data_IF_518508274747
#
_entry.id   IF_518508274747
#
_cell.length_a   1.000
_cell.length_b   1.000
_cell.length_c   1.000
_cell.angle_alpha   90.00
_cell.angle_beta   90.00
_cell.angle_gamma   90.00
#
_symmetry.space_group_name_H-M   'P 1'
#
loop_
_entity.id
_entity.type
_entity.pdbx_description
1 polymer ?
#
# COMPACT_ATOMS: atom_id res chain seq x y z
N UNK A 1 49.12 -16.55 -20.18
CA UNK A 1 48.61 -15.36 -19.79
C UNK A 1 47.35 -14.70 -20.18
N UNK A 2 46.62 -14.71 -18.43
CA UNK A 2 45.95 -13.89 -18.89
C UNK A 2 45.36 -13.91 -16.92
N UNK A 3 46.04 -13.10 -15.87
CA UNK A 3 45.96 -13.00 -14.57
C UNK A 3 44.53 -12.23 -14.63
N UNK A 4 43.45 -12.80 -14.27
CA UNK A 4 42.01 -11.83 -13.66
C UNK A 4 42.67 -12.01 -12.07
N UNK A 5 43.13 -10.81 -11.57
CA UNK A 5 43.33 -10.67 -10.03
C UNK A 5 41.96 -10.00 -9.88
N UNK A 6 41.17 -10.54 -9.10
CA UNK A 6 40.22 -10.41 -8.06
C UNK A 6 41.21 -9.06 -7.05
N UNK A 7 41.09 -8.14 -7.31
CA UNK A 7 41.63 -7.14 -6.45
C UNK A 7 41.19 -7.39 -4.90
N UNK A 8 41.59 -7.82 -4.14
CA UNK A 8 40.75 -7.98 -2.44
C UNK A 8 40.78 -6.77 -1.98
N UNK A 9 39.62 -6.10 -1.69
CA UNK A 9 39.99 -5.34 -0.73
C UNK A 9 40.04 -5.61 0.39
N UNK A 10 40.92 -4.52 1.15
CA UNK A 10 41.56 -5.17 2.08
C UNK A 10 39.97 -5.03 3.63
N UNK A 11 39.77 -6.65 3.56
CA UNK A 11 38.72 -7.02 4.71
C UNK A 11 39.15 -6.22 5.76
N UNK A 12 37.98 -4.83 6.73
CA UNK A 12 38.25 -4.54 7.96
C UNK A 12 38.45 -5.48 8.67
N UNK A 13 39.67 -5.13 9.90
CA UNK A 13 40.07 -5.52 10.93
C UNK A 13 38.72 -5.95 12.12
N UNK A 14 38.26 -6.77 12.39
CA UNK A 14 37.42 -6.79 13.52
C UNK A 14 37.61 -6.55 14.63
N UNK A 15 36.98 -5.47 15.47
CA UNK A 15 37.29 -5.69 17.23
C UNK A 15 37.43 -6.93 17.82
N UNK A 16 37.86 -6.64 19.19
CA UNK A 16 37.48 -8.37 19.77
C UNK A 16 36.05 -8.87 20.18
N UNK A 17 35.21 -9.47 20.27
CA UNK A 17 34.06 -9.62 20.31
C UNK A 17 33.47 -9.25 21.27
N UNK A 18 32.55 -8.53 21.90
CA UNK A 18 31.70 -7.88 23.03
C UNK A 18 30.36 -8.14 23.11
N UNK A 19 29.49 -8.60 23.32
CA UNK A 19 28.16 -8.37 23.70
C UNK A 19 27.92 -6.64 23.39
N UNK A 20 28.47 -5.56 23.64
CA UNK A 20 28.74 -4.38 23.55
C UNK A 20 28.91 -3.94 22.39
N UNK A 21 30.55 -4.75 21.60
CA UNK A 21 30.61 -4.14 20.39
C UNK A 21 30.30 -5.43 19.41
N UNK A 22 29.43 -5.75 19.06
CA UNK A 22 28.96 -7.01 18.00
C UNK A 22 27.96 -5.77 17.08
N UNK A 23 27.18 -4.74 17.34
CA UNK A 23 27.05 -3.93 16.73
C UNK A 23 27.70 -2.90 15.39
N UNK A 24 28.35 -2.45 16.27
CA UNK A 24 29.48 -1.94 15.59
C UNK A 24 30.58 -2.85 14.43
N UNK A 25 30.95 -3.89 14.92
CA UNK A 25 31.67 -4.99 14.20
C UNK A 25 30.78 -5.41 13.01
N UNK A 26 29.53 -4.96 13.30
CA UNK A 26 28.46 -6.11 12.10
C UNK A 26 28.69 -4.88 11.13
N UNK A 27 28.10 -3.55 11.51
CA UNK A 27 28.12 -2.60 10.40
C UNK A 27 29.69 -2.30 9.73
N UNK A 28 30.83 -2.34 10.45
CA UNK A 28 31.53 -2.29 9.84
C UNK A 28 31.93 -3.00 8.56
N UNK A 29 31.46 -4.30 8.59
CA UNK A 29 31.98 -5.67 7.84
C UNK A 29 30.83 -5.51 6.44
N UNK A 30 29.14 -5.15 7.26
CA UNK A 30 28.24 -4.81 5.65
C UNK A 30 28.33 -3.57 5.31
N UNK A 31 29.29 -2.63 5.60
CA UNK A 31 29.65 -1.48 4.94
C UNK A 31 30.51 -1.58 3.95
N UNK A 32 31.00 -2.79 3.34
CA UNK A 32 31.69 -2.76 2.52
C UNK A 32 31.16 -2.35 0.94
N UNK A 33 29.52 -2.66 0.95
CA UNK A 33 29.24 -2.18 -0.17
C UNK A 33 29.75 -0.86 -1.06
N UNK A 34 29.80 -1.42 -2.52
CA UNK A 34 30.00 0.36 -3.29
C UNK A 34 28.96 1.11 -2.99
N UNK A 35 27.94 1.16 -2.94
CA UNK A 35 26.58 1.58 -3.15
C UNK A 35 26.71 2.61 -1.78
N UNK A 36 26.27 3.21 -1.53
CA UNK A 36 26.27 4.45 -0.71
C UNK A 36 25.33 4.05 -0.01
N UNK A 37 23.89 3.80 -0.64
CA UNK A 37 22.17 3.67 -0.30
C UNK A 37 22.11 2.34 -0.06
N UNK A 38 22.55 1.08 0.28
CA UNK A 38 22.64 -0.25 -0.18
C UNK A 38 23.30 -0.36 1.77
N UNK A 39 24.18 0.49 1.71
CA UNK A 39 25.45 0.56 3.03
C UNK A 39 24.44 1.03 4.15
N UNK A 40 23.82 2.48 3.99
CA UNK A 40 22.98 3.13 4.57
C UNK A 40 21.90 2.04 5.24
N UNK A 41 20.88 1.75 4.71
CA UNK A 41 19.99 0.52 4.60
C UNK A 41 20.36 -0.34 5.69
N UNK A 42 21.75 -1.33 4.78
CA UNK A 42 22.09 -2.29 5.98
C UNK A 42 22.58 -1.99 7.39
N UNK A 43 23.24 -0.40 7.60
CA UNK A 43 23.80 -0.25 8.76
C UNK A 43 22.37 -0.17 9.82
N UNK A 44 21.47 1.12 9.13
CA UNK A 44 20.15 1.42 10.17
C UNK A 44 19.66 0.24 10.36
N UNK A 45 19.14 -0.96 9.31
CA UNK A 45 18.68 -2.19 9.72
C UNK A 45 19.68 -3.28 10.82
N UNK A 46 20.93 -3.46 10.56
CA UNK A 46 21.97 -4.09 11.73
C UNK A 46 21.51 -3.04 13.14
N UNK A 47 21.81 -1.65 13.27
CA UNK A 47 21.37 -0.95 14.46
C UNK A 47 19.95 -0.83 15.01
N UNK A 48 18.85 -1.13 14.35
CA UNK A 48 17.75 -1.17 14.83
C UNK A 48 17.14 -2.81 15.13
N UNK A 49 17.89 -3.76 14.61
CA UNK A 49 17.27 -4.83 14.97
C UNK A 49 18.31 -5.31 16.49
N UNK A 50 19.50 -5.16 16.31
CA UNK A 50 20.37 -5.42 17.61
C UNK A 50 19.55 -4.45 18.90
N UNK A 51 19.42 -3.13 18.11
CA UNK A 51 18.65 -2.25 19.19
C UNK A 51 17.18 -2.98 20.08
N UNK A 52 16.48 -3.66 19.15
CA UNK A 52 15.43 -4.02 19.52
C UNK A 52 15.69 -5.52 20.23
N UNK A 53 16.64 -6.59 20.17
CA UNK A 53 17.31 -7.27 20.96
C UNK A 53 17.65 -7.25 21.75
N UNK A 54 18.55 -6.45 22.20
CA UNK A 54 19.01 -5.56 23.68
C UNK A 54 17.90 -5.16 24.37
N UNK A 55 16.97 -4.08 24.29
CA UNK A 55 15.70 -3.61 24.74
C UNK A 55 14.81 -4.71 25.58
N UNK A 56 14.65 -5.58 24.51
CA UNK A 56 13.46 -6.48 24.82
C UNK A 56 14.45 -7.84 25.68
N UNK A 57 15.63 -7.60 25.56
CA UNK A 57 16.52 -9.10 26.42
C UNK A 57 15.98 -10.34 25.84
N UNK A 58 15.61 -9.68 24.11
CA UNK A 58 15.18 -11.67 23.49
C UNK A 58 15.92 -13.20 23.94
N UNK A 59 15.34 -13.55 24.83
CA UNK A 59 15.51 -15.01 25.14
C UNK A 59 16.27 -16.10 23.61
N UNK A 60 17.08 -16.88 23.35
CA UNK A 60 16.94 -17.70 22.71
C UNK A 60 16.13 -18.73 22.20
N UNK A 61 14.95 -18.76 23.00
CA UNK A 61 13.74 -19.44 22.87
C UNK A 61 12.39 -18.23 22.24
N UNK A 62 12.63 -17.38 22.73
CA UNK A 62 11.71 -16.42 21.47
C UNK A 62 12.18 -15.86 20.06
N UNK A 63 13.64 -16.01 20.26
CA UNK A 63 14.16 -15.69 19.20
C UNK A 63 14.14 -16.99 18.13
N UNK A 64 14.26 -18.26 18.28
CA UNK A 64 14.12 -19.26 18.21
C UNK A 64 12.46 -19.55 17.25
N UNK A 65 11.68 -18.83 18.08
CA UNK A 65 10.30 -18.94 17.72
C UNK A 65 9.93 -17.99 16.46
N UNK A 66 10.83 -16.57 16.51
CA UNK A 66 10.74 -15.43 15.74
C UNK A 66 11.34 -16.21 14.45
N UNK A 67 12.32 -17.24 14.02
CA UNK A 67 12.90 -17.90 13.40
C UNK A 67 11.63 -18.57 12.72
N UNK A 68 10.86 -19.26 13.19
CA UNK A 68 10.24 -20.20 12.93
C UNK A 68 8.97 -19.72 12.44
N UNK A 69 8.28 -18.54 12.79
CA UNK A 69 7.50 -17.61 12.78
C UNK A 69 7.72 -17.33 10.97
N UNK A 70 8.91 -16.81 10.59
CA UNK A 70 9.38 -16.06 9.45
C UNK A 70 9.52 -17.34 8.19
N UNK A 71 9.73 -18.59 8.60
CA UNK A 71 10.28 -19.34 7.98
C UNK A 71 8.65 -19.96 7.64
N UNK A 72 8.13 -20.11 8.89
CA UNK A 72 6.51 -20.27 8.07
C UNK A 72 5.92 -19.55 7.14
N UNK A 73 6.26 -18.18 7.81
CA UNK A 73 5.43 -17.10 6.67
C UNK A 73 6.31 -17.11 5.07
N UNK A 74 7.66 -17.48 5.09
CA UNK A 74 7.64 -18.02 3.70
C UNK A 74 7.34 -19.20 2.93
N UNK A 75 7.46 -19.82 3.51
CA UNK A 75 6.49 -21.53 2.75
C UNK A 75 4.98 -21.14 2.53
N UNK A 76 4.50 -20.69 3.32
CA UNK A 76 2.96 -20.04 2.81
C UNK A 76 2.71 -19.28 1.50
N UNK A 77 3.72 -18.58 1.57
CA UNK A 77 3.85 -17.67 0.26
C UNK A 77 4.30 -18.17 -1.11
N UNK A 78 3.04 -18.12 -1.82
CA UNK A 78 2.97 -18.37 -3.59
C UNK A 78 2.79 -17.33 -4.50
N UNK A 79 2.17 -17.69 -5.87
CA UNK A 79 2.16 -16.82 -6.77
C UNK A 79 0.62 -15.85 -6.86
N UNK A 80 -0.33 -16.74 -5.84
CA UNK A 80 -1.35 -15.99 -5.17
C UNK A 80 -1.58 -15.06 -3.91
N UNK A 81 -0.43 -15.85 -3.07
CA UNK A 81 -0.95 -15.75 -2.04
C UNK A 81 0.87 -14.67 -1.39
N UNK A 82 0.82 -13.94 -0.58
CA UNK A 82 2.03 -13.49 0.29
C UNK A 82 2.14 -13.00 1.38
N UNK A 83 2.04 -13.79 1.70
CA UNK A 83 2.40 -14.00 3.32
C UNK A 83 3.26 -13.03 4.13
N UNK A 84 4.71 -12.36 3.13
CA UNK A 84 5.26 -11.61 4.06
C UNK A 84 4.55 -9.75 3.57
N UNK A 85 3.92 -9.50 2.59
CA UNK A 85 3.10 -8.61 2.21
C UNK A 85 2.04 -8.36 3.06
N UNK A 86 1.56 -9.63 3.63
CA UNK A 86 0.45 -9.13 4.99
C UNK A 86 0.93 -9.49 6.40
N UNK A 87 2.22 -9.62 6.41
CA UNK A 87 2.96 -9.47 7.67
C UNK A 87 3.25 -7.58 7.73
N UNK A 88 4.01 -7.56 6.92
CA UNK A 88 4.07 -5.91 6.09
C UNK A 88 2.52 -4.65 6.69
N UNK A 89 1.75 -5.49 6.20
CA UNK A 89 0.46 -4.70 6.42
C UNK A 89 -0.13 -4.78 7.57
N UNK A 90 0.02 -5.66 8.52
CA UNK A 90 -0.62 -6.47 9.90
C UNK A 90 0.28 -4.78 11.04
N UNK A 91 1.21 -4.74 10.30
CA UNK A 91 2.81 -4.22 10.97
C UNK A 91 2.57 -2.74 10.89
N UNK A 92 1.83 -2.58 9.72
CA UNK A 92 1.42 -1.22 9.34
C UNK A 92 3.20 -0.45 8.50
N UNK A 93 4.07 -1.40 8.05
CA UNK A 93 4.88 -1.28 7.28
C UNK A 93 4.54 -0.66 6.23
N UNK A 94 3.68 -1.53 5.41
CA UNK A 94 3.14 -0.91 3.98
C UNK A 94 2.59 0.25 3.73
N UNK A 95 1.89 0.56 4.56
CA UNK A 95 1.42 1.87 4.81
C UNK A 95 2.25 3.46 5.09
N UNK A 96 2.96 2.96 5.68
CA UNK A 96 4.69 3.75 6.44
C UNK A 96 4.95 4.27 5.09
N UNK A 97 5.58 2.94 4.31
CA UNK A 97 6.62 2.99 2.87
C UNK A 97 5.67 3.73 1.89
N UNK A 98 4.32 3.55 1.79
CA UNK A 98 3.55 4.04 0.91
C UNK A 98 3.73 5.90 0.68
N UNK A 99 3.18 6.29 2.63
CA UNK A 99 3.51 7.60 2.57
C UNK A 99 4.44 8.04 2.53
N UNK A 100 5.39 7.72 2.80
CA UNK A 100 7.14 8.39 2.62
C UNK A 100 7.55 8.36 1.30
N UNK A 101 6.91 7.60 0.44
CA UNK A 101 7.05 7.66 -1.49
C UNK A 101 6.27 8.17 -2.05
N UNK A 102 5.29 8.29 -1.94
CA UNK A 102 3.75 9.29 -2.13
C UNK A 102 3.46 10.04 -0.74
N UNK A 103 3.70 11.22 -0.44
CA UNK A 103 3.51 11.95 0.31
C UNK A 103 2.18 13.23 -0.33
N UNK A 104 1.27 13.10 0.35
CA UNK A 104 0.28 14.26 -0.34
C UNK A 104 0.60 15.70 0.01
N UNK A 105 0.76 16.93 -0.78
CA UNK A 105 -0.19 18.19 -0.32
C UNK A 105 -1.09 18.39 0.37
N UNK A 106 -1.59 19.35 1.16
CA UNK A 106 -3.18 19.11 1.95
C UNK A 106 -4.32 19.03 0.80
N UNK A 107 -4.22 19.00 -0.35
CA UNK A 107 -5.53 19.51 -1.15
C UNK A 107 -5.42 18.03 -2.10
N UNK A 108 -4.57 17.46 -1.88
CA UNK A 108 -4.64 15.78 -2.49
C UNK A 108 -5.24 14.65 -1.82
N UNK A 109 -5.53 13.78 -3.05
CA UNK A 109 -6.09 12.45 -1.91
C UNK A 109 -5.22 11.37 -1.49
N UNK A 110 -5.17 11.41 -0.27
CA UNK A 110 -4.61 10.50 0.63
C UNK A 110 -4.59 9.15 -0.45
N UNK A 111 -3.59 8.36 -0.23
CA UNK A 111 -2.57 7.34 -0.67
C UNK A 111 -3.42 5.99 0.62
N UNK A 112 -3.73 4.74 0.29
CA UNK A 112 -3.91 3.72 0.87
C UNK A 112 -3.22 2.71 0.23
N UNK A 113 -3.15 1.46 0.98
CA UNK A 113 -2.61 0.32 1.26
C UNK A 113 -3.10 -0.32 -0.47
N UNK A 114 -2.00 -0.79 -1.79
CA UNK A 114 -2.62 -1.07 -2.86
C UNK A 114 -3.65 -2.50 -2.37
N UNK A 115 -3.11 -3.75 -1.09
CA UNK A 115 -3.08 -4.77 -0.71
C UNK A 115 -2.71 -5.63 -2.08
N UNK A 116 -2.96 -7.20 -1.68
CA UNK A 116 -2.33 -8.09 -2.73
C UNK A 116 -3.32 -8.57 -3.92
N UNK A 117 -4.31 -7.73 -4.19
CA UNK A 117 -5.41 -8.60 -4.54
C UNK A 117 -5.86 -7.53 -6.65
N UNK A 118 -4.37 -6.71 -6.36
CA UNK A 118 -4.73 -5.91 -8.28
C UNK A 118 -3.92 -6.66 -9.22
N UNK A 119 -4.64 -7.27 -10.22
CA UNK A 119 -4.30 -7.41 -11.34
C UNK A 119 -4.12 -6.99 -12.63
N UNK A 120 -3.53 -7.49 -13.29
CA UNK A 120 -3.21 -6.71 -14.75
C UNK A 120 -4.34 -6.99 -15.34
N UNK A 121 -4.78 -7.73 -15.22
CA UNK A 121 -6.10 -8.71 -16.53
C UNK A 121 -7.33 -7.85 -16.50
N UNK A 122 -7.81 -7.09 -15.53
CA UNK A 122 -8.45 -6.17 -15.62
C UNK A 122 -9.25 -5.56 -16.62
N UNK A 123 -10.66 -5.58 -17.28
CA UNK A 123 -10.81 -5.04 -18.82
C UNK A 123 -11.28 -3.45 -18.62
N UNK A 124 -10.83 -2.97 -19.88
CA UNK A 124 -11.12 -1.50 -20.02
C UNK A 124 -12.51 -1.91 -20.27
N UNK A 125 -13.23 -0.80 -19.13
CA UNK A 125 -14.80 -0.75 -19.69
C UNK A 125 -14.92 0.96 -19.93
N UNK A 126 -15.79 0.90 -21.05
CA UNK A 126 -16.05 2.17 -21.17
C UNK A 126 -17.05 3.27 -19.81
N UNK A 127 -17.32 4.36 -19.79
CA UNK A 127 -17.75 4.95 -19.28
C UNK A 127 -19.71 4.12 -18.93
N UNK A 128 -19.87 4.47 -17.59
CA UNK A 128 -21.48 3.54 -17.14
C UNK A 128 -21.69 2.38 -17.46
N UNK A 129 -20.59 1.53 -17.63
CA UNK A 129 -20.52 -0.16 -18.15
C UNK A 129 -20.74 -0.43 -16.66
N UNK A 130 -21.23 -1.88 -16.77
CA UNK A 130 -20.84 -2.47 -15.39
C UNK A 130 -19.63 -3.08 -15.14
N UNK A 131 -19.29 -3.32 -13.93
CA UNK A 131 -18.16 -3.86 -13.48
C UNK A 131 -18.24 -4.87 -12.70
N UNK A 132 -19.60 -5.73 -12.36
CA UNK A 132 -20.07 -6.68 -11.44
C UNK A 132 -21.12 -7.71 -12.41
N UNK A 133 -20.62 -8.54 -12.14
CA UNK A 133 -21.36 -9.81 -12.44
C UNK A 133 -22.10 -10.28 -11.23
N UNK A 134 -21.74 -10.28 -10.24
CA UNK A 134 -22.70 -10.61 -8.57
C UNK A 134 -24.08 -9.94 -8.72
N UNK A 135 -24.97 -11.43 -8.74
CA UNK A 135 -26.07 -11.13 -8.94
C UNK A 135 -26.80 -10.67 -7.43
N UNK A 136 -26.13 -10.92 -6.34
CA UNK A 136 -26.16 -11.02 -4.92
C UNK A 136 -26.10 -9.83 -4.07
N UNK A 137 -24.79 -9.12 -5.05
CA UNK A 137 -24.82 -7.67 -4.74
C UNK A 137 -25.68 -6.38 -4.33
N UNK A 138 -25.91 -5.69 -3.40
CA UNK A 138 -26.73 -4.88 -3.13
C UNK A 138 -26.14 -3.33 -4.77
N UNK A 139 -27.07 -3.02 -5.18
CA UNK A 139 -26.51 -1.97 -6.66
C UNK A 139 -26.14 -0.98 -5.99
N UNK A 140 -25.01 -0.39 -6.73
CA UNK A 140 -24.67 0.95 -6.72
C UNK A 140 -24.09 1.36 -7.69
N UNK A 141 -24.16 2.77 -8.02
CA UNK A 141 -23.69 3.76 -9.21
C UNK A 141 -22.85 4.21 -8.54
N UNK A 142 -21.49 4.50 -9.10
CA UNK A 142 -20.88 5.18 -8.63
C UNK A 142 -20.24 6.40 -9.70
N UNK A 143 -20.14 7.50 -9.50
CA UNK A 143 -19.85 8.82 -9.66
C UNK A 143 -18.63 9.25 -9.50
N UNK A 144 -17.41 9.73 -10.12
CA UNK A 144 -16.25 10.00 -9.58
C UNK A 144 -16.07 10.97 -10.46
N UNK A 145 -15.37 11.96 -10.10
CA UNK A 145 -14.31 12.96 -10.44
C UNK A 145 -12.99 12.64 -10.23
N UNK A 146 -11.92 13.53 -11.51
CA UNK A 146 -10.71 13.51 -11.19
C UNK A 146 -10.13 14.76 -11.64
N UNK A 147 -9.44 16.16 -10.54
CA UNK A 147 -9.34 16.90 -10.30
C UNK A 147 -7.85 17.15 -10.36
N UNK A 148 -7.63 18.33 -10.59
CA UNK A 148 -6.42 18.78 -9.83
C UNK A 148 -6.06 19.53 -8.77
N UNK A 149 -5.37 19.90 -7.93
CA UNK A 149 -5.43 20.74 -6.97
C UNK A 149 -6.37 22.68 -6.70
N UNK A 150 -6.23 22.67 -8.33
CA UNK A 150 -7.07 24.54 -8.69
C UNK A 150 -8.34 23.84 -8.91
N UNK A 151 -9.01 22.50 -8.78
CA UNK A 151 -10.21 22.34 -9.31
C UNK A 151 -10.31 22.09 -10.42
N UNK A 152 -9.39 22.03 -11.31
CA UNK A 152 -9.49 22.00 -13.02
C UNK A 152 -9.90 20.35 -13.40
N UNK A 153 -10.38 20.22 -13.98
CA UNK A 153 -10.82 18.44 -14.48
C UNK A 153 -9.37 18.21 -15.26
N UNK A 154 -9.17 16.87 -14.52
CA UNK A 154 -8.25 15.87 -15.14
C UNK A 154 -8.65 15.33 -16.29
N UNK A 155 -8.69 15.44 -17.38
CA UNK A 155 -8.90 13.94 -18.65
C UNK A 155 -8.15 13.08 -18.77
N UNK A 156 -8.50 12.05 -19.23
CA UNK A 156 -7.53 11.20 -20.29
C UNK A 156 -6.79 10.13 -18.67
N UNK A 157 -6.98 10.56 -17.90
CA UNK A 157 -6.05 9.58 -16.12
C UNK A 157 -7.21 7.89 -16.81
N UNK A 158 -5.84 6.86 -16.47
CA UNK A 158 -6.24 5.49 -16.79
C UNK A 158 -6.08 5.47 -14.69
N UNK A 159 -7.77 4.63 -14.71
CA UNK A 159 -8.37 4.46 -13.81
C UNK A 159 -8.82 2.83 -13.50
N UNK A 160 -7.51 1.98 -12.27
CA UNK A 160 -8.31 0.95 -11.68
C UNK A 160 -9.04 0.41 -10.97
N UNK A 161 -9.93 -0.17 -11.05
CA UNK A 161 -10.70 0.00 -9.85
C UNK A 161 -11.42 -1.42 -9.34
N UNK A 162 -10.91 -1.77 -8.49
CA UNK A 162 -11.46 -3.02 -7.58
C UNK A 162 -11.91 -3.02 -6.45
N UNK A 163 -12.99 -4.58 -6.27
CA UNK A 163 -13.66 -4.57 -5.13
C UNK A 163 -14.17 -6.25 -4.52
N UNK A 164 -14.40 -6.40 -3.54
CA UNK A 164 -15.03 -7.77 -3.20
C UNK A 164 -16.59 -8.06 -3.71
N UNK A 165 -16.67 -9.10 -4.72
CA UNK A 165 -17.60 -9.64 -4.41
C UNK A 165 -18.58 -9.31 -3.25
N UNK A 166 -19.80 -9.63 -2.88
CA UNK A 166 -21.10 -9.68 -1.72
C UNK A 166 -20.81 -10.45 -0.67
N UNK A 167 -19.68 -11.83 -1.44
CA UNK A 167 -19.49 -12.29 -0.08
C UNK A 167 -18.04 -12.18 0.71
N UNK A 168 -17.63 -11.34 0.38
CA UNK A 168 -16.28 -10.50 0.97
C UNK A 168 -15.13 -11.69 -0.08
N UNK A 169 -14.91 -11.83 -1.13
CA UNK A 169 -14.23 -12.34 -1.83
C UNK A 169 -13.76 -11.75 -2.91
N UNK A 170 -12.70 -11.11 -3.31
CA UNK A 170 -12.12 -11.01 -4.99
C UNK A 170 -12.12 -12.05 -5.35
N UNK A 171 -12.42 -11.89 -6.52
CA UNK A 171 -12.31 -12.90 -7.96
C UNK A 171 -11.07 -14.16 -7.74
N UNK A 172 -10.37 -12.93 -7.42
CA UNK A 172 -8.62 -13.90 -7.75
C UNK A 172 -8.60 -15.07 -6.20
N UNK A 173 -9.89 -14.77 -5.65
CA UNK A 173 -9.68 -16.24 -4.70
C UNK A 173 -10.35 -17.14 -4.54
N UNK A 174 -11.47 -16.67 -5.84
CA UNK A 174 -12.14 -18.37 -6.05
C UNK A 174 -11.45 -19.43 -6.52
N UNK A 175 -11.18 -20.44 -6.30
CA UNK A 175 -10.77 -21.49 -7.40
C UNK A 175 -11.05 -21.61 -8.69
N UNK A 176 -12.32 -21.54 -8.82
CA UNK A 176 -13.21 -21.50 -10.10
C UNK A 176 -13.23 -20.08 -11.04
N UNK A 177 -12.24 -19.04 -10.61
CA UNK A 177 -12.17 -18.03 -11.15
C UNK A 177 -12.57 -18.00 -12.87
N UNK A 178 -13.51 -17.28 -13.14
CA UNK A 178 -13.59 -17.28 -14.55
C UNK A 178 -13.00 -15.95 -15.19
N UNK A 179 -13.66 -15.43 -16.07
CA UNK A 179 -13.45 -13.52 -16.35
C UNK A 179 -13.67 -13.15 -14.92
N UNK A 180 -12.73 -12.12 -15.23
CA UNK A 180 -12.33 -10.87 -14.51
C UNK A 180 -13.46 -10.25 -13.90
N UNK A 181 -13.75 -10.45 -12.30
CA UNK A 181 -15.37 -9.50 -11.98
C UNK A 181 -14.86 -8.34 -10.73
N UNK A 182 -16.01 -7.62 -10.61
CA UNK A 182 -15.50 -6.52 -9.55
C UNK A 182 -14.45 -5.97 -9.59
N UNK A 183 -14.04 -5.56 -10.94
CA UNK A 183 -12.84 -5.14 -10.97
C UNK A 183 -13.07 -4.59 -12.84
N UNK A 184 -12.20 -3.09 -12.91
CA UNK A 184 -12.13 -2.61 -14.68
C UNK A 184 -10.87 -1.49 -14.39
N UNK A 185 -10.53 -0.86 -15.77
CA UNK A 185 -9.93 0.03 -16.11
C UNK A 185 -11.17 1.04 -16.72
N UNK A 186 -11.26 2.21 -16.11
CA UNK A 186 -11.72 2.98 -16.99
C UNK A 186 -10.58 4.32 -17.25
N UNK A 187 -11.06 5.17 -18.23
CA UNK A 187 -10.87 6.56 -18.81
C UNK A 187 -11.28 7.52 -18.17
N UNK A 188 -10.87 8.56 -17.59
CA UNK A 188 -11.73 10.27 -17.36
C UNK A 188 -11.75 10.50 -18.71
N UNK A 189 -13.17 11.08 -18.48
CA UNK A 189 -13.35 12.08 -19.68
C UNK A 189 -12.78 13.38 -20.09
N UNK A 190 -13.50 14.35 -20.72
CA UNK A 190 -12.97 15.96 -20.83
C UNK A 190 -13.34 16.61 -19.83
N UNK A 191 -13.81 16.36 -18.92
CA UNK A 191 -14.65 16.45 -17.56
C UNK A 191 -13.88 16.30 -16.26
N UNK A 192 -13.15 15.12 -16.10
CA UNK A 192 -12.34 14.51 -15.62
C UNK A 192 -13.22 13.21 -15.09
N UNK A 193 -14.32 12.65 -15.37
CA UNK A 193 -15.32 12.15 -15.11
C UNK A 193 -15.10 10.38 -15.61
N UNK A 194 -15.08 9.66 -14.37
CA UNK A 194 -15.73 7.90 -14.79
C UNK A 194 -16.58 7.48 -13.91
N UNK A 195 -17.89 7.04 -14.40
CA UNK A 195 -18.32 5.94 -13.48
C UNK A 195 -18.60 4.55 -14.45
N UNK A 196 -19.61 3.90 -13.17
CA UNK A 196 -19.54 2.48 -13.33
C UNK A 196 -20.60 1.90 -12.53
N UNK A 197 -21.47 1.16 -12.68
CA UNK A 197 -22.23 0.16 -11.84
C UNK A 197 -21.76 -0.73 -11.56
N UNK A 198 -21.56 -0.93 -10.03
CA UNK A 198 -20.80 -1.80 -9.37
C UNK A 198 -22.19 -2.50 -8.16
N UNK A 199 -21.36 -2.91 -6.66
CA UNK A 199 -21.92 -3.39 -5.86
C UNK A 199 -21.60 -2.31 -4.33
N UNK A 200 -22.26 -2.10 -3.57
CA UNK A 200 -22.18 -2.24 -2.01
C UNK A 200 -20.96 -2.70 -1.86
N UNK A 201 -19.82 -2.16 -1.80
CA UNK A 201 -18.21 -2.88 -0.61
C UNK A 201 -18.99 -3.73 0.74
N UNK A 202 -18.14 -4.37 1.15
CA UNK A 202 -18.13 -5.07 2.01
C UNK A 202 -17.63 -5.80 3.19
N UNK A 203 -17.36 -5.40 4.34
CA UNK A 203 -16.61 -5.70 5.17
C UNK A 203 -15.84 -6.63 4.90
N UNK A 204 -14.59 -7.48 4.75
CA UNK A 204 -14.16 -8.95 4.68
C UNK A 204 -12.84 -9.26 5.35
N UNK A 205 -12.34 -10.68 6.14
CA UNK A 205 -11.37 -10.51 6.86
C UNK A 205 -10.63 -11.26 5.93
N UNK A 206 -9.12 -10.53 6.09
CA UNK A 206 -7.48 -11.00 5.75
C UNK A 206 -7.57 -12.25 5.78
N UNK A 207 -6.80 -12.75 4.53
CA UNK A 207 -6.07 -14.15 5.16
C UNK A 207 -5.68 -14.53 6.60
N UNK A 208 -6.52 -15.37 7.16
CA UNK A 208 -6.48 -15.59 8.65
C UNK A 208 -5.48 -17.26 9.12
N UNK A 209 -5.54 -18.20 8.09
CA UNK A 209 -5.27 -19.31 8.20
C UNK A 209 -3.73 -19.92 8.48
N UNK A 210 -3.46 -18.94 7.85
CA UNK A 210 -1.58 -19.08 8.15
C UNK A 210 -0.78 -18.01 9.32
N UNK A 211 0.56 -18.14 9.23
CA UNK A 211 1.33 -17.59 10.22
C UNK A 211 0.89 -16.14 11.21
N UNK A 212 0.46 -15.32 9.95
CA UNK A 212 -0.03 -13.98 10.14
C UNK A 212 -1.06 -13.92 11.12
N UNK A 213 -2.42 -14.55 10.79
CA UNK A 213 -3.96 -14.84 11.50
C UNK A 213 -3.76 -15.54 12.84
N UNK A 214 -2.19 -16.73 12.67
CA UNK A 214 -2.38 -17.04 14.09
C UNK A 214 -1.20 -15.64 14.73
N UNK A 215 -0.50 -14.75 14.38
CA UNK A 215 0.11 -13.65 15.34
C UNK A 215 -1.65 -12.85 16.16
N UNK A 216 -2.46 -12.42 14.42
CA UNK A 216 -3.33 -11.74 15.02
C UNK A 216 -3.98 -11.82 16.18
N UNK A 217 -4.45 -13.71 16.23
CA UNK A 217 -5.34 -14.15 17.28
C UNK A 217 -4.66 -13.92 18.85
N UNK A 218 -2.98 -14.07 18.39
CA UNK A 218 -2.44 -14.24 19.90
C UNK A 218 -1.75 -12.42 20.65
N UNK A 219 -2.01 -11.36 19.34
CA UNK A 219 -2.32 -10.18 19.64
C UNK A 219 -3.76 -9.68 20.29
N UNK A 220 -4.54 -10.87 20.26
CA UNK A 220 -6.16 -10.29 20.67
C UNK A 220 -6.66 -9.31 19.54
N UNK A 221 -6.28 -9.11 18.37
CA UNK A 221 -6.95 -8.74 17.49
C UNK A 221 -7.72 -9.36 16.35
N UNK A 222 -8.55 -8.64 15.93
CA UNK A 222 -9.24 -9.28 14.38
C UNK A 222 -8.57 -9.08 13.18
N UNK A 223 -9.10 -9.96 12.10
CA UNK A 223 -8.51 -10.22 10.94
C UNK A 223 -9.30 -8.95 9.77
N UNK A 224 -10.37 -8.51 10.31
CA UNK A 224 -11.22 -7.63 9.26
C UNK A 224 -11.05 -6.62 8.85
N UNK A 225 -11.37 -6.29 7.69
CA UNK A 225 -10.78 -5.01 6.89
C UNK A 225 -12.41 -4.05 6.87
N UNK A 226 -12.46 -3.03 6.81
CA UNK A 226 -14.12 -2.21 6.94
C UNK A 226 -14.54 -2.35 5.32
N UNK A 227 -15.53 -2.39 4.80
CA UNK A 227 -16.22 -2.14 3.69
C UNK A 227 -15.40 -0.95 2.54
N UNK A 228 -14.91 -1.28 1.64
CA UNK A 228 -14.04 -0.66 0.40
C UNK A 228 -13.91 -0.92 -0.60
N UNK A 229 -13.58 0.01 -1.24
CA UNK A 229 -13.53 -0.12 -3.03
C UNK A 229 -12.22 0.74 -3.01
N UNK A 230 -11.50 0.16 -4.14
CA UNK A 230 -9.77 0.46 -4.28
C UNK A 230 -9.80 1.20 -5.90
N UNK A 231 -8.83 2.03 -5.86
CA UNK A 231 -9.07 3.07 -6.85
C UNK A 231 -7.10 2.92 -7.24
N UNK A 232 -6.73 2.61 -8.44
CA UNK A 232 -5.15 2.99 -8.84
C UNK A 232 -5.37 4.13 -9.65
N UNK A 233 -4.41 5.02 -10.09
CA UNK A 233 -4.77 6.31 -10.81
C UNK A 233 -3.56 6.24 -11.48
N UNK A 234 -3.55 6.10 -12.83
CA UNK A 234 -2.27 6.64 -13.96
C UNK A 234 -2.38 7.46 -15.03
N UNK A 235 -1.30 8.17 -15.04
CA UNK A 235 -1.72 9.42 -16.05
C UNK A 235 0.18 9.94 -16.18
N UNK A 236 0.75 9.83 -17.22
CA UNK A 236 2.10 10.50 -17.43
C UNK A 236 1.94 12.11 -16.83
N UNK A 237 3.23 11.99 -16.41
CA UNK A 237 3.58 13.66 -15.54
C UNK A 237 2.32 13.80 -13.85
N UNK A 238 1.71 12.73 -13.95
CA UNK A 238 0.96 12.91 -12.91
C UNK A 238 1.10 11.72 -11.47
N UNK A 239 0.98 11.99 -10.11
CA UNK A 239 1.17 11.01 -9.28
C UNK A 239 0.64 9.62 -9.42
N UNK A 240 1.42 8.67 -9.27
CA UNK A 240 0.45 7.68 -8.96
C UNK A 240 -0.04 7.28 -8.14
N UNK A 241 -1.12 7.27 -7.88
CA UNK A 241 -1.71 7.07 -6.42
C UNK A 241 -2.39 5.85 -6.68
N UNK A 242 -2.06 5.46 -5.10
CA UNK A 242 -3.35 3.96 -4.86
C UNK A 242 -3.78 4.54 -3.70
N UNK A 243 -5.48 4.24 -3.52
CA UNK A 243 -6.30 4.36 -2.35
C UNK A 243 -7.17 3.97 -2.75
N UNK A 244 -8.12 3.82 -1.34
CA UNK A 244 -9.85 3.14 -1.09
C UNK A 244 -10.38 3.92 -0.52
N UNK A 245 -11.51 3.90 -1.26
CA UNK A 245 -12.63 4.62 -0.16
C UNK A 245 -13.29 3.70 0.83
N UNK A 246 -13.69 4.30 2.02
CA UNK A 246 -14.15 3.36 2.87
C UNK A 246 -15.46 3.73 3.21
N UNK A 247 -16.64 2.67 3.66
CA UNK A 247 -17.75 3.09 3.74
C UNK A 247 -18.02 3.58 5.10
N UNK A 248 -18.66 4.48 5.50
CA UNK A 248 -18.92 4.95 6.70
C UNK A 248 -20.14 4.51 7.96
N UNK A 249 -19.34 4.04 9.01
CA UNK A 249 -20.36 3.66 9.93
C UNK A 249 -20.06 1.75 9.56
N UNK A 250 -19.14 1.45 9.25
CA UNK A 250 -18.63 0.18 8.77
C UNK A 250 -18.03 -0.15 10.25
N UNK A 251 -18.71 -1.70 10.92
CA UNK A 251 -18.15 -2.04 12.13
C UNK A 251 -16.40 -1.91 12.31
N UNK A 252 -15.75 -2.08 11.30
CA UNK A 252 -14.36 -2.06 11.66
C UNK A 252 -13.85 -0.59 10.74
N UNK A 253 -14.33 0.25 10.52
CA UNK A 253 -13.55 1.67 10.50
C UNK A 253 -12.90 1.89 11.03
N UNK A 254 -13.23 1.84 12.08
CA UNK A 254 -11.69 2.09 13.17
C UNK A 254 -11.01 1.56 13.68
N UNK A 255 -11.20 0.03 13.15
CA UNK A 255 -10.36 -0.79 13.63
C UNK A 255 -9.39 -1.96 12.31
N UNK A 256 -9.43 -1.10 11.45
CA UNK A 256 -8.91 -2.04 9.94
C UNK A 256 -7.57 -2.71 10.25
N UNK A 257 -7.97 -4.16 10.12
CA UNK A 257 -6.93 -4.75 9.87
C UNK A 257 -4.94 -4.41 9.78
N UNK A 258 -5.16 -3.76 8.96
CA UNK A 258 -4.15 -3.20 7.88
C UNK A 258 -3.57 -1.76 8.21
N UNK A 259 -4.21 -1.20 8.86
CA UNK A 259 -4.86 0.33 8.76
C UNK A 259 -5.04 1.26 8.05
N UNK A 260 -5.52 0.65 6.74
CA UNK A 260 -5.37 1.21 6.00
C UNK A 260 -6.32 2.88 5.63
N UNK A 261 -7.40 2.77 6.88
CA UNK A 261 -8.11 3.84 6.88
C UNK A 261 -7.75 5.17 6.92
N UNK A 262 -7.90 6.59 6.20
CA UNK A 262 -7.56 7.50 7.02
C UNK A 262 -9.28 8.55 6.56
N UNK A 263 -9.23 9.58 7.66
CA UNK A 263 -10.98 9.56 7.73
C UNK A 263 -11.54 10.43 6.25
N UNK A 264 -10.38 11.57 5.60
CA UNK A 264 -11.08 11.83 4.20
C UNK A 264 -11.25 10.88 3.42
N UNK A 265 -10.69 9.77 3.43
CA UNK A 265 -11.18 8.66 2.64
C UNK A 265 -12.58 7.51 3.17
N UNK A 266 -13.30 8.66 4.47
CA UNK A 266 -14.36 7.91 4.52
C UNK A 266 -15.48 8.60 3.98
N UNK A 267 -15.93 7.76 2.99
CA UNK A 267 -17.27 7.96 2.29
C UNK A 267 -18.85 8.03 2.79
N UNK A 268 -19.66 8.58 2.48
CA UNK A 268 -21.04 8.41 3.05
C UNK A 268 -21.72 7.36 1.42
N UNK A 269 -22.66 6.59 1.89
CA UNK A 269 -23.29 6.29 1.21
C UNK A 269 -24.69 6.84 0.57
N UNK A 270 -25.03 7.61 -0.81
CA UNK A 270 -26.33 8.49 -0.95
C UNK A 270 -27.38 7.25 -1.21
N UNK A 271 -28.47 7.71 -1.62
CA UNK A 271 -29.57 7.20 -2.47
C UNK A 271 -29.52 7.68 -3.72
N UNK A 272 -29.41 7.17 -4.98
CA UNK A 272 -30.18 7.58 -6.40
C UNK A 272 -31.46 8.41 -6.46
N UNK A 273 -31.47 9.62 -6.81
CA UNK A 273 -32.48 10.58 -7.31
C UNK A 273 -32.80 9.84 -8.86
N UNK A 274 -34.27 10.76 -8.69
CA UNK A 274 -34.70 10.45 -10.22
C UNK A 274 -33.88 11.32 -11.10
N UNK A 275 -33.28 12.22 -10.74
CA UNK A 275 -33.14 13.08 -11.72
C UNK A 275 -31.68 12.18 -11.91
N UNK A 276 -30.70 11.93 -11.13
CA UNK A 276 -29.65 10.74 -11.15
C UNK A 276 -29.86 9.31 -11.96
N UNK A 277 -30.81 9.23 -11.53
CA UNK A 277 -31.67 7.95 -12.12
C UNK A 277 -32.12 7.85 -13.69
N UNK A 278 -32.47 9.31 -14.40
CA UNK A 278 -33.07 9.91 -15.31
C UNK A 278 -31.08 10.11 -16.63
N UNK A 279 -30.66 10.41 -15.98
CA UNK A 279 -29.05 10.86 -15.96
C UNK A 279 -28.21 9.76 -16.51
N UNK A 280 -27.74 8.83 -15.50
CA UNK A 280 -27.02 7.35 -15.46
C UNK A 280 -27.77 6.47 -15.92
N UNK A 281 -29.16 6.60 -16.27
CA UNK A 281 -29.41 5.37 -16.29
C UNK A 281 -29.64 3.69 -15.59
N UNK A 282 -29.74 4.50 -14.59
CA UNK A 282 -29.74 3.22 -13.31
C UNK A 282 -31.26 3.38 -12.38
N UNK A 283 -31.67 2.57 -11.79
CA UNK A 283 -32.61 2.61 -10.84
C UNK A 283 -32.60 3.67 -9.99
N UNK A 284 -34.02 4.31 -9.61
CA UNK A 284 -33.97 4.87 -8.55
C UNK A 284 -33.67 4.43 -7.66
N UNK A 285 -33.44 5.47 -6.03
CA UNK A 285 -33.34 4.30 -5.10
C UNK A 285 -31.87 3.38 -4.63
N UNK A 286 -31.32 2.86 -5.83
CA UNK A 286 -30.32 1.73 -5.32
C UNK A 286 -29.10 3.32 -4.65
N UNK A 287 -28.29 2.78 -4.37
CA UNK A 287 -26.90 3.44 -3.79
C UNK A 287 -25.96 3.99 -4.73
N UNK A 288 -25.70 5.20 -4.44
CA UNK A 288 -25.07 5.97 -4.75
C UNK A 288 -23.41 6.57 -3.66
N UNK A 289 -22.52 6.59 -4.83
CA UNK A 289 -21.07 6.78 -4.42
C UNK A 289 -20.93 7.87 -5.24
N UNK A 290 -20.31 9.30 -4.53
CA UNK A 290 -19.97 10.00 -5.01
C UNK A 290 -18.79 10.88 -4.57
N UNK A 291 -17.81 10.71 -5.50
CA UNK A 291 -16.83 10.88 -5.21
C UNK A 291 -15.89 11.98 -6.10
N UNK A 292 -14.80 13.03 -5.42
CA UNK A 292 -13.98 14.15 -5.80
C UNK A 292 -12.39 13.94 -5.97
N UNK A 293 -11.56 13.08 -6.32
CA UNK A 293 -10.04 13.06 -6.59
C UNK A 293 -9.47 13.96 -6.81
N UNK A 294 -8.50 14.32 -5.86
CA UNK A 294 -7.81 15.40 -6.22
C UNK A 294 -6.30 14.67 -6.23
N UNK A 295 -5.70 14.72 -7.89
CA UNK A 295 -4.79 14.16 -8.54
C UNK A 295 -3.66 15.23 -8.27
N UNK A 296 -2.06 15.20 -7.60
CA UNK A 296 -1.49 15.90 -7.97
C UNK A 296 -0.24 15.80 -8.70
N UNK A 297 0.82 16.41 -9.39
CA UNK A 297 1.98 16.26 -10.54
C UNK A 297 2.43 15.36 -9.68
N UNK A 298 3.81 14.29 -10.47
CA UNK A 298 4.60 13.64 -10.36
C UNK A 298 5.40 14.59 -9.20
N UNK A 299 6.16 15.45 -9.99
CA UNK A 299 6.55 16.94 -9.20
C UNK A 299 6.38 16.91 -8.28
N UNK A 300 5.62 17.40 -7.80
CA UNK A 300 5.09 18.33 -6.68
C UNK A 300 4.95 16.93 -5.40
N UNK A 301 4.81 15.74 -6.03
CA UNK A 301 5.15 14.50 -4.60
C UNK A 301 6.43 14.75 -4.32
N UNK A 302 7.44 14.52 -5.85
CA UNK A 302 8.82 14.28 -5.83
C UNK A 302 9.49 15.01 -4.89
N UNK A 303 9.17 16.92 -4.62
CA UNK A 303 9.61 17.83 -3.97
C UNK A 303 8.77 17.57 -2.46
N UNK A 304 7.82 17.45 -2.57
CA UNK A 304 7.09 17.04 -0.94
C UNK A 304 7.75 16.07 -0.75
N UNK A 305 8.26 14.43 -1.11
CA UNK A 305 9.39 13.35 -0.58
C UNK A 305 10.63 14.03 -0.05
N UNK A 306 11.00 14.88 -0.57
CA UNK A 306 12.53 15.43 -1.39
C UNK A 306 12.72 16.23 0.71
N UNK A 307 11.61 17.26 0.87
CA UNK A 307 12.11 17.75 1.92
C UNK A 307 11.05 17.33 3.06
N UNK A 308 10.32 16.67 3.13
CA UNK A 308 10.11 15.43 4.06
C UNK A 308 11.38 14.72 4.60
N UNK A 309 12.24 14.10 3.61
CA UNK A 309 13.22 13.36 4.18
C UNK A 309 14.12 13.91 4.66
N UNK A 310 14.70 15.27 3.83
CA UNK A 310 15.76 15.97 4.58
C UNK A 310 15.07 16.99 5.85
N UNK A 311 13.93 17.15 6.05
CA UNK A 311 13.43 17.39 7.68
C UNK A 311 13.21 16.22 8.81
N UNK A 312 13.20 14.79 8.40
CA UNK A 312 13.04 13.75 9.22
C UNK A 312 14.50 13.25 9.37
N UNK A 313 15.80 13.41 8.53
CA UNK A 313 16.98 13.12 8.66
C UNK A 313 17.44 14.24 9.61
N UNK A 314 17.15 15.38 9.32
CA UNK A 314 17.80 16.24 10.34
C UNK A 314 17.40 16.23 11.58
N UNK A 315 16.32 16.04 12.04
CA UNK A 315 15.18 15.44 13.49
C UNK A 315 15.86 14.18 13.95
N UNK A 316 16.47 13.74 13.57
CA UNK A 316 17.43 12.30 13.57
C UNK A 316 19.04 12.60 13.81
N UNK A 317 19.59 13.50 13.29
CA UNK A 317 20.52 14.59 13.56
C UNK A 317 21.74 13.37 12.41
N UNK A 318 20.85 13.04 11.52
CA UNK A 318 22.04 12.77 10.76
C UNK A 318 22.16 13.78 9.47
N UNK A 319 24.06 13.37 9.16
CA UNK A 319 24.17 14.24 7.84
C UNK A 319 23.85 13.54 6.40
N UNK A 320 22.50 14.24 5.68
CA UNK A 320 22.46 13.34 4.76
C UNK A 320 22.25 14.27 3.54
N UNK A 321 22.78 13.61 2.16
CA UNK A 321 21.83 14.18 1.01
C UNK A 321 21.08 13.68 0.21
N UNK A 322 20.45 13.58 -0.66
CA UNK A 322 19.56 13.10 -1.49
C UNK A 322 20.24 12.54 -2.57
N UNK A 323 20.44 11.53 -3.22
CA UNK A 323 20.93 11.15 -4.69
C UNK A 323 19.57 10.39 -5.20
N UNK A 324 19.16 10.77 -6.52
CA UNK A 324 17.79 10.26 -6.95
C UNK A 324 16.65 9.62 -5.97
N UNK A 325 16.41 11.27 -5.32
CA UNK A 325 15.37 11.17 -4.36
C UNK A 325 15.47 10.38 -3.12
N UNK A 326 16.69 9.50 -2.92
CA UNK A 326 17.06 8.48 -1.76
C UNK A 326 18.21 8.58 -0.80
N UNK A 327 18.03 9.21 0.05
CA UNK A 327 19.17 9.58 1.60
C UNK A 327 19.97 9.11 1.99
N UNK A 328 21.57 9.33 1.26
CA UNK A 328 22.48 8.67 1.47
C UNK A 328 23.67 9.53 2.57
N UNK A 329 24.71 9.03 2.86
CA UNK A 329 25.35 9.74 4.02
C UNK A 329 25.87 10.55 3.21
N UNK A 330 26.03 12.03 3.87
CA UNK A 330 26.97 13.09 3.19
C UNK A 330 28.71 12.76 3.66
N UNK A 331 29.48 12.26 3.47
CA UNK A 331 30.46 11.99 4.21
C UNK A 331 31.31 13.01 3.09
N UNK A 332 31.40 14.10 3.94
CA UNK A 332 32.67 15.06 3.32
C UNK A 332 33.95 14.63 3.63
#
# INVERSE_FOLDING_TARGET
MASGGNGAASVPELLDLTIDNITPNTVRINSQAKDARLRYLMERLVVHLHDFARETRLSSDEWMTGLMFLIATGQICSDVRNEFILLSDILGLSLLVDSINHPKPPAGTEGSVLGPFHTHDAPTLPNGASMTSDPEGEPLLAVCTVRDPQGRPVAGVKVDIWETDSSGHYDVQHSDRGEPSERCVMVTDEQGRFWFKGIKPVSYPIPHDGPVGKLLDRLGRHCWRPAHMHFMFEKEGWDHLITALYVRGDPYETSDAVFGVKKSLVIDLDKVDKKTAEEYGVDEGILLLKHDFVLVTQKETEELRDRNAVEALKKLGLNMKLVDHLPVPDLD
#
